data_IF_454487099331
#
_entry.id   IF_454487099331
#
_cell.length_a   1.000
_cell.length_b   1.000
_cell.length_c   1.000
_cell.angle_alpha   90.00
_cell.angle_beta   90.00
_cell.angle_gamma   90.00
#
_symmetry.space_group_name_H-M   'P 1'
#
loop_
_entity.id
_entity.type
_entity.pdbx_description
1 polymer ?
#
# COMPACT_ATOMS: atom_id res chain seq x y z
N UNK A 1 18.90 -1.96 9.04
CA UNK A 1 17.55 -1.97 9.84
C UNK A 1 17.08 -2.18 8.42
N UNK A 2 16.29 -3.39 8.74
CA UNK A 2 15.24 -4.39 7.96
C UNK A 2 13.79 -4.16 8.61
N UNK A 3 13.56 -3.41 7.20
CA UNK A 3 11.75 -3.22 7.89
C UNK A 3 11.29 -4.34 7.64
N UNK A 4 10.27 -4.38 8.28
CA UNK A 4 9.08 -5.86 8.77
C UNK A 4 8.08 -5.58 7.12
N UNK A 5 8.00 -7.01 6.67
CA UNK A 5 6.96 -7.27 5.67
C UNK A 5 5.80 -6.09 5.91
N UNK A 6 5.39 -5.71 4.66
CA UNK A 6 4.16 -4.73 4.64
C UNK A 6 2.99 -6.16 4.18
N UNK A 7 1.60 -5.72 5.02
CA UNK A 7 0.40 -6.46 4.67
C UNK A 7 -0.67 -5.51 4.17
N UNK A 8 -1.56 -5.59 3.06
CA UNK A 8 -2.63 -4.50 3.18
C UNK A 8 -3.65 -5.11 4.36
N UNK A 9 -4.60 -3.78 4.75
CA UNK A 9 -5.51 -3.60 5.51
C UNK A 9 -6.68 -4.45 4.88
N UNK A 10 -7.33 -5.88 4.95
CA UNK A 10 -8.68 -6.33 4.08
C UNK A 10 -9.97 -5.65 5.32
N UNK A 11 -10.97 -6.00 4.63
CA UNK A 11 -11.16 -5.44 3.41
C UNK A 11 -10.51 -4.22 2.97
N UNK A 12 -10.68 -3.77 1.74
CA UNK A 12 -9.60 -2.27 1.23
C UNK A 12 -10.85 -1.58 1.48
N UNK A 13 -10.73 -0.62 1.73
CA UNK A 13 -11.28 0.60 2.21
C UNK A 13 -11.51 1.53 1.12
N UNK A 14 -12.38 0.85 0.48
CA UNK A 14 -12.62 2.47 -0.79
C UNK A 14 -14.22 3.07 -0.60
N UNK A 15 -14.31 4.07 -0.84
CA UNK A 15 -15.42 5.19 -0.77
C UNK A 15 -17.01 4.48 -2.03
N UNK A 16 -17.87 3.94 -1.47
CA UNK A 16 -19.13 3.44 -1.95
C UNK A 16 -20.38 4.82 -2.13
N UNK A 17 -20.07 5.78 -1.65
CA UNK A 17 -20.62 6.91 -2.05
C UNK A 17 -21.42 7.10 -3.37
N UNK A 18 -20.31 6.74 -4.32
CA UNK A 18 -20.65 7.23 -5.66
C UNK A 18 -20.97 5.55 -6.43
N UNK A 19 -21.25 4.50 -5.92
CA UNK A 19 -21.80 3.48 -6.61
C UNK A 19 -23.40 3.46 -6.54
N UNK A 20 -23.52 3.90 -7.84
CA UNK A 20 -25.11 3.32 -8.18
C UNK A 20 -25.35 1.92 -8.67
N UNK A 21 -25.82 1.12 -8.06
CA UNK A 21 -26.17 -0.53 -8.00
C UNK A 21 -27.23 -0.50 -8.75
N UNK A 22 -27.24 -0.40 -10.29
CA UNK A 22 -28.07 -0.37 -11.85
C UNK A 22 -27.79 -1.78 -12.19
N UNK A 23 -29.03 -2.75 -12.27
CA UNK A 23 -29.15 -3.88 -13.54
C UNK A 23 -29.77 -2.90 -14.43
N UNK A 24 -29.26 -2.97 -15.68
CA UNK A 24 -29.99 -2.51 -16.94
C UNK A 24 -30.45 -3.79 -17.61
N UNK A 25 -31.50 -4.23 -17.55
CA UNK A 25 -32.28 -5.28 -18.47
C UNK A 25 -32.95 -6.67 -17.79
N UNK A 26 -34.02 -7.06 -18.32
CA UNK A 26 -34.60 -8.37 -18.02
C UNK A 26 -35.29 -8.23 -16.54
N UNK A 27 -36.81 -8.20 -16.37
CA UNK A 27 -36.63 -8.82 -14.57
C UNK A 27 -36.22 -9.84 -14.01
N UNK A 28 -36.16 -10.49 -14.91
CA UNK A 28 -35.55 -11.99 -14.72
C UNK A 28 -34.56 -12.39 -13.75
N UNK A 29 -33.69 -11.68 -14.44
CA UNK A 29 -32.34 -11.22 -13.86
C UNK A 29 -31.75 -10.12 -12.58
N UNK A 30 -33.11 -9.17 -12.56
CA UNK A 30 -32.87 -8.12 -11.40
C UNK A 30 -33.04 -9.11 -10.12
N UNK A 31 -32.22 -10.27 -9.90
CA UNK A 31 -32.31 -10.95 -8.15
C UNK A 31 -30.88 -10.19 -7.43
N UNK A 32 -31.62 -9.85 -6.66
CA UNK A 32 -30.65 -9.23 -5.04
C UNK A 32 -29.00 -10.03 -5.26
N UNK A 33 -29.30 -11.64 -5.47
CA UNK A 33 -28.19 -12.40 -5.64
C UNK A 33 -27.39 -12.17 -6.38
N UNK A 34 -27.70 -11.40 -7.71
CA UNK A 34 -26.34 -11.08 -8.63
C UNK A 34 -25.68 -10.09 -8.16
N UNK A 35 -26.09 -8.59 -7.51
CA UNK A 35 -25.44 -7.68 -7.01
C UNK A 35 -24.79 -8.09 -5.92
N UNK A 36 -24.99 -8.66 -5.33
CA UNK A 36 -24.48 -9.16 -4.12
C UNK A 36 -23.54 -10.54 -4.94
N UNK A 37 -23.74 -11.25 -5.47
CA UNK A 37 -22.23 -12.14 -5.89
C UNK A 37 -21.36 -11.06 -6.86
N UNK A 38 -21.83 -9.80 -7.77
CA UNK A 38 -20.83 -9.31 -8.59
C UNK A 38 -20.12 -8.51 -7.20
N UNK A 39 -20.51 -7.57 -6.11
CA UNK A 39 -19.79 -7.10 -4.99
C UNK A 39 -18.84 -7.69 -4.63
N UNK A 40 -19.16 -9.64 -4.09
CA UNK A 40 -18.57 -10.46 -3.53
C UNK A 40 -17.17 -10.48 -4.74
N UNK A 41 -17.10 -10.40 -6.31
CA UNK A 41 -16.16 -10.68 -6.98
C UNK A 41 -15.41 -9.26 -6.95
N UNK A 42 -15.70 -8.15 -6.93
CA UNK A 42 -15.43 -7.07 -6.84
C UNK A 42 -14.27 -7.05 -5.35
N UNK A 43 -14.67 -7.49 -4.42
CA UNK A 43 -13.96 -7.69 -3.45
C UNK A 43 -12.42 -8.33 -2.88
N UNK A 44 -13.29 -9.56 -3.71
CA UNK A 44 -12.04 -10.13 -4.21
C UNK A 44 -10.60 -10.01 -5.32
N UNK A 45 -11.23 -9.05 -6.17
CA UNK A 45 -10.08 -8.23 -7.61
C UNK A 45 -9.47 -7.75 -6.46
N UNK A 46 -9.74 -6.47 -5.49
CA UNK A 46 -9.00 -5.48 -4.99
C UNK A 46 -8.66 -6.29 -4.01
N UNK A 47 -8.90 -7.53 -3.42
CA UNK A 47 -7.95 -8.23 -2.54
C UNK A 47 -6.70 -8.77 -3.29
N UNK A 48 -6.39 -9.45 -4.89
CA UNK A 48 -5.95 -9.90 -5.08
C UNK A 48 -4.55 -8.35 -5.76
N UNK A 49 -5.36 -7.50 -5.80
CA UNK A 49 -4.77 -6.64 -6.41
C UNK A 49 -3.63 -5.47 -5.12
N UNK A 50 -4.22 -5.24 -3.60
CA UNK A 50 -4.02 -5.06 -2.49
C UNK A 50 -2.63 -6.36 -1.98
N UNK A 51 -2.84 -6.98 -2.34
CA UNK A 51 -1.85 -8.66 -2.26
C UNK A 51 -0.76 -8.98 -3.46
N UNK A 52 -0.79 -7.69 -4.47
CA UNK A 52 0.19 -8.07 -5.46
C UNK A 52 1.50 -7.12 -5.10
N UNK A 53 2.68 -7.27 -5.34
CA UNK A 53 3.71 -7.43 -5.56
C UNK A 53 4.05 -6.06 -6.12
N UNK A 54 3.01 -5.40 -6.83
CA UNK A 54 3.21 -4.19 -7.53
C UNK A 54 3.13 -3.05 -6.72
N UNK A 55 1.88 -3.41 -6.34
CA UNK A 55 1.27 -2.44 -5.27
C UNK A 55 1.64 -2.67 -3.62
N UNK A 56 2.41 -3.50 -3.69
CA UNK A 56 3.42 -3.42 -2.15
C UNK A 56 4.62 -2.71 -2.50
N UNK A 57 5.10 -2.70 -3.73
CA UNK A 57 6.18 -2.04 -4.30
C UNK A 57 6.13 -0.64 -4.17
N UNK A 58 4.85 -0.24 -4.53
CA UNK A 58 4.37 1.37 -4.33
C UNK A 58 4.57 1.54 -2.35
N UNK A 59 3.81 0.82 -1.70
CA UNK A 59 3.89 1.26 -0.82
C UNK A 59 5.10 1.15 -0.13
N UNK A 60 6.16 0.64 0.00
CA UNK A 60 7.40 0.08 0.02
C UNK A 60 8.12 1.58 -0.62
N UNK A 61 7.86 1.90 -1.78
CA UNK A 61 8.78 3.22 -2.05
C UNK A 61 8.76 4.71 -1.51
N UNK A 62 7.25 5.03 -1.29
CA UNK A 62 6.63 5.56 -0.71
C UNK A 62 7.02 5.61 1.03
N UNK A 63 7.04 4.94 1.77
CA UNK A 63 7.85 4.02 3.09
C UNK A 63 9.37 4.54 2.91
N UNK A 64 10.18 3.70 2.32
CA UNK A 64 11.89 4.15 1.74
C UNK A 64 11.59 6.32 2.12
N UNK A 65 10.85 6.89 1.51
CA UNK A 65 11.21 7.88 1.25
C UNK A 65 10.83 8.87 2.62
N UNK A 66 9.51 8.65 3.44
CA UNK A 66 8.82 8.81 4.78
C UNK A 66 10.16 8.85 5.84
N UNK A 67 10.96 6.82 5.86
CA UNK A 67 11.90 6.59 6.83
C UNK A 67 12.59 7.65 6.45
N UNK A 68 13.60 7.93 5.37
CA UNK A 68 14.92 8.74 4.91
C UNK A 68 14.41 10.06 5.09
N UNK A 69 13.50 10.47 4.89
CA UNK A 69 13.55 12.41 5.17
C UNK A 69 13.39 11.91 7.12
N UNK A 70 12.66 11.32 7.70
CA UNK A 70 12.57 11.37 9.31
C UNK A 70 13.42 11.02 9.74
N UNK A 71 14.77 10.25 9.43
CA UNK A 71 15.76 10.34 9.65
C UNK A 71 17.11 11.22 10.04
N UNK A 72 16.81 11.61 8.25
CA UNK A 72 17.76 12.90 8.17
C UNK A 72 17.59 13.84 8.84
N UNK A 73 15.88 14.48 8.85
CA UNK A 73 15.54 15.30 9.95
C UNK A 73 16.02 14.72 11.48
N UNK A 74 15.83 13.70 11.78
CA UNK A 74 16.48 13.61 13.00
C UNK A 74 17.69 13.60 13.52
N UNK A 75 18.88 13.27 12.56
CA UNK A 75 19.92 13.38 12.73
C UNK A 75 20.76 14.65 12.60
N UNK A 76 19.58 15.74 12.01
CA UNK A 76 20.22 16.88 11.66
C UNK A 76 19.88 17.81 13.16
N UNK A 77 19.26 17.22 13.93
CA UNK A 77 18.81 18.06 15.00
C UNK A 77 19.43 17.46 16.05
N UNK A 78 20.44 16.31 16.11
CA UNK A 78 21.23 16.19 16.99
C UNK A 78 22.61 16.77 16.98
N UNK A 79 23.06 17.71 17.90
CA UNK A 79 23.89 18.80 17.91
C UNK A 79 25.51 17.60 17.80
N UNK A 80 24.98 16.60 18.06
CA UNK A 80 26.69 15.98 17.55
C UNK A 80 26.92 15.38 16.59
N UNK A 81 26.18 15.85 15.32
CA UNK A 81 26.14 15.53 13.87
C UNK A 81 26.13 16.59 13.09
N UNK A 82 27.22 17.69 13.64
CA UNK A 82 27.32 18.78 12.48
C UNK A 82 27.28 18.98 11.27
N UNK A 83 27.64 17.45 10.36
CA UNK A 83 28.12 17.31 9.19
C UNK A 83 26.85 16.54 8.72
N UNK A 84 25.71 16.31 9.59
CA UNK A 84 24.91 14.97 8.90
C UNK A 84 24.48 15.82 7.27
N UNK A 85 23.91 16.59 6.91
CA UNK A 85 23.35 17.46 5.41
C UNK A 85 24.12 15.79 4.63
N UNK A 86 25.17 15.70 4.66
CA UNK A 86 25.52 14.93 3.52
C UNK A 86 25.40 13.34 3.83
N UNK A 87 24.75 12.85 4.78
CA UNK A 87 24.54 11.62 5.38
C UNK A 87 23.28 11.12 4.17
N UNK A 88 23.71 9.64 3.46
CA UNK A 88 23.07 8.94 2.57
C UNK A 88 21.86 7.69 3.55
N UNK A 89 20.73 8.53 3.81
CA UNK A 89 19.86 7.18 4.21
C UNK A 89 19.33 6.27 3.51
N UNK A 90 19.63 4.89 3.32
CA UNK A 90 19.35 3.83 2.64
C UNK A 90 17.85 2.75 3.82
N UNK A 91 16.80 2.30 2.70
CA UNK A 91 16.26 1.96 3.73
C UNK A 91 15.56 0.64 3.20
N UNK A 92 16.22 -0.21 3.41
CA UNK A 92 15.47 -2.05 2.62
C UNK A 92 14.75 -2.68 3.45
N UNK A 93 13.78 -2.78 2.70
CA UNK A 93 13.00 -4.45 3.32
C UNK A 93 13.34 -5.92 3.32
N UNK A 94 12.42 -5.99 3.76
CA UNK A 94 12.41 -7.72 3.80
C UNK A 94 12.43 -8.64 3.04
N UNK A 95 13.83 -8.99 2.27
CA UNK A 95 13.82 -10.32 0.96
C UNK A 95 14.53 -9.02 0.36
N UNK A 96 15.10 -7.30 0.81
CA UNK A 96 15.75 -6.80 -0.60
C UNK A 96 17.21 -7.60 -0.14
N UNK A 97 17.83 -7.70 -0.79
CA UNK A 97 19.64 -8.09 -1.09
C UNK A 97 20.49 -6.83 -0.27
N UNK A 98 20.88 -7.33 0.69
CA UNK A 98 21.67 -6.19 0.83
C UNK A 98 23.28 -6.17 -0.08
N UNK A 99 23.71 -7.04 -1.04
CA UNK A 99 24.99 -7.65 -1.13
C UNK A 99 25.59 -7.00 -2.06
N UNK A 100 25.27 -5.76 -2.71
CA UNK A 100 25.62 -4.58 -3.62
C UNK A 100 26.07 -3.35 -3.00
N UNK A 101 26.44 -3.22 -2.14
CA UNK A 101 27.35 -2.09 -1.27
C UNK A 101 28.38 -2.56 -0.66
#
# INVERSE_FOLDING_TARGET
MIAPPITPDLPVPFDTSGIVKAVSGCPMINSQSTLDSLEKRLSEELKKHAESQEYINIARNQGREVVAKFVRNWIVKQRQYERAENYVVKVFFKGESIAYY
#
